data_IF_053114986026
#
_entry.id   IF_053114986026
#
_cell.length_a   1.000
_cell.length_b   1.000
_cell.length_c   1.000
_cell.angle_alpha   90.00
_cell.angle_beta   90.00
_cell.angle_gamma   90.00
#
_symmetry.space_group_name_H-M   'P 1'
#
loop_
_entity.id
_entity.type
_entity.pdbx_description
1 polymer ?
#
# COMPACT_ATOMS: atom_id res chain seq x y z
N UNK A 1 -19.72 -17.80 -46.07
CA UNK A 1 -18.85 -17.51 -44.93
C UNK A 1 -18.75 -16.26 -44.05
N UNK A 2 -19.62 -17.24 -43.15
CA UNK A 2 -19.49 -15.81 -41.88
C UNK A 2 -17.71 -15.70 -41.39
N UNK A 3 -17.68 -14.59 -41.49
CA UNK A 3 -16.59 -14.00 -40.55
C UNK A 3 -17.13 -13.52 -38.85
N UNK A 4 -16.60 -14.37 -37.81
CA UNK A 4 -16.61 -14.58 -36.46
C UNK A 4 -15.48 -13.50 -36.13
N UNK A 5 -16.88 -12.12 -35.99
CA UNK A 5 -15.82 -11.30 -35.10
C UNK A 5 -15.86 -11.70 -33.86
N UNK A 6 -14.54 -12.17 -33.21
CA UNK A 6 -13.82 -11.97 -32.52
C UNK A 6 -13.70 -10.70 -31.73
N UNK A 7 -14.81 -10.64 -30.78
CA UNK A 7 -14.82 -9.35 -29.87
C UNK A 7 -13.75 -9.57 -28.40
N UNK A 8 -12.41 -8.78 -28.70
CA UNK A 8 -11.41 -8.83 -27.69
C UNK A 8 -12.31 -8.07 -26.68
N UNK A 9 -12.90 -8.98 -25.21
CA UNK A 9 -13.53 -8.66 -24.26
C UNK A 9 -11.86 -8.03 -23.49
N UNK A 10 -12.31 -6.85 -23.74
CA UNK A 10 -11.12 -6.13 -22.33
C UNK A 10 -10.69 -6.83 -21.29
N UNK A 11 -10.33 -7.50 -21.33
CA UNK A 11 -9.91 -8.13 -20.27
C UNK A 11 -9.45 -7.22 -18.93
N UNK A 12 -10.18 -7.22 -17.41
CA UNK A 12 -9.90 -5.76 -16.89
C UNK A 12 -8.75 -6.29 -16.44
N UNK A 13 -7.88 -5.66 -16.30
CA UNK A 13 -6.27 -5.69 -15.95
C UNK A 13 -6.02 -6.59 -14.39
N UNK A 14 -5.36 -7.45 -14.19
CA UNK A 14 -4.90 -7.89 -12.95
C UNK A 14 -4.48 -6.90 -11.98
N UNK A 15 -4.64 -6.88 -10.88
CA UNK A 15 -4.35 -5.68 -9.60
C UNK A 15 -3.28 -6.73 -8.68
N UNK A 16 -1.66 -6.08 -8.68
CA UNK A 16 -0.70 -7.10 -7.72
C UNK A 16 0.18 -6.16 -7.07
N UNK A 17 0.22 -6.60 -5.92
CA UNK A 17 1.01 -5.76 -5.01
C UNK A 17 2.67 -6.40 -4.60
N UNK A 18 3.18 -6.32 -5.20
CA UNK A 18 4.35 -6.81 -4.57
C UNK A 18 5.58 -6.08 -3.60
N UNK A 19 5.76 -6.88 -2.43
CA UNK A 19 6.42 -6.28 -0.81
C UNK A 19 7.61 -6.87 -0.47
N UNK A 20 8.33 -6.01 -0.06
CA UNK A 20 9.59 -6.68 0.62
C UNK A 20 9.79 -5.46 2.05
N UNK A 21 9.45 -5.96 2.91
CA UNK A 21 9.36 -5.53 4.37
C UNK A 21 10.75 -5.18 4.57
N UNK A 22 11.33 -3.63 5.25
CA UNK A 22 11.99 -2.99 5.97
C UNK A 22 12.57 -3.42 6.43
N UNK A 23 11.86 -4.55 7.43
CA UNK A 23 12.37 -4.68 8.64
C UNK A 23 12.52 -6.30 8.85
N UNK A 24 11.80 -6.83 8.33
CA UNK A 24 12.13 -8.51 8.70
C UNK A 24 12.92 -9.26 6.99
N UNK A 25 12.80 -8.56 6.10
CA UNK A 25 13.36 -9.33 5.06
C UNK A 25 12.31 -9.63 4.03
N UNK A 26 11.27 -10.30 4.65
CA UNK A 26 9.78 -10.65 4.04
C UNK A 26 10.12 -10.46 2.75
N UNK A 27 9.79 -11.39 1.56
CA UNK A 27 9.14 -10.91 0.55
C UNK A 27 7.50 -11.51 -0.12
N UNK A 28 6.54 -10.81 -0.47
CA UNK A 28 5.51 -11.09 -1.09
C UNK A 28 5.11 -10.73 -2.21
N UNK A 29 4.53 -11.47 -3.35
CA UNK A 29 3.68 -11.02 -4.15
C UNK A 29 2.49 -11.28 -4.90
N UNK A 30 1.59 -10.61 -4.25
CA UNK A 30 0.18 -11.19 -4.09
C UNK A 30 -0.38 -10.72 -5.76
N UNK A 31 -1.48 -11.32 -6.30
CA UNK A 31 -2.20 -11.09 -6.97
C UNK A 31 -3.54 -11.17 -6.64
N UNK A 32 -4.36 -9.76 -6.29
CA UNK A 32 -5.54 -9.47 -5.07
C UNK A 32 -6.88 -9.18 -5.87
N UNK A 33 -6.55 -9.59 -7.08
CA UNK A 33 -7.86 -8.87 -8.18
C UNK A 33 -7.61 -9.20 -9.49
N UNK A 34 -8.41 -9.92 -10.12
CA UNK A 34 -8.33 -10.47 -11.46
C UNK A 34 -9.68 -11.23 -11.98
N UNK A 35 -10.17 -10.98 -12.97
CA UNK A 35 -11.24 -11.51 -13.98
C UNK A 35 -12.58 -10.65 -13.52
N UNK A 36 -12.32 -9.00 -13.09
CA UNK A 36 -13.14 -8.51 -12.42
C UNK A 36 -13.38 -8.37 -11.25
N UNK A 37 -12.81 -9.07 -10.54
CA UNK A 37 -13.24 -9.37 -9.04
C UNK A 37 -11.67 -9.21 -8.01
N UNK A 38 -12.20 -9.63 -6.68
CA UNK A 38 -11.18 -9.79 -5.89
C UNK A 38 -11.13 -11.14 -5.36
N UNK A 39 -9.38 -11.63 -5.06
CA UNK A 39 -9.48 -12.41 -4.95
C UNK A 39 -9.22 -12.80 -3.55
N UNK A 40 -9.71 -13.65 -2.83
CA UNK A 40 -9.77 -13.67 -1.23
C UNK A 40 -8.09 -14.58 -1.00
N UNK A 41 -7.41 -14.92 -1.35
CA UNK A 41 -6.55 -15.80 -1.37
C UNK A 41 -5.35 -14.38 -1.44
N UNK A 42 -5.33 -13.39 -2.40
CA UNK A 42 -4.45 -12.67 -2.57
C UNK A 42 -4.18 -11.60 -1.56
N UNK A 43 -5.82 -10.94 -1.32
CA UNK A 43 -6.12 -10.01 -0.20
C UNK A 43 -5.83 -10.76 0.79
N UNK A 44 -5.91 -12.35 1.32
CA UNK A 44 -5.41 -12.55 2.91
C UNK A 44 -3.77 -12.59 2.80
N UNK A 45 -3.12 -12.90 1.75
CA UNK A 45 -1.57 -13.26 1.53
C UNK A 45 -1.20 -11.12 1.90
N UNK A 46 -1.78 -10.28 1.31
CA UNK A 46 -1.80 -9.23 1.46
C UNK A 46 -1.89 -8.58 3.17
N UNK A 47 -3.00 -8.98 3.45
CA UNK A 47 -3.06 -8.94 4.61
C UNK A 47 -2.37 -8.82 5.95
N UNK A 48 -1.76 -10.65 5.44
CA UNK A 48 -0.37 -10.59 6.32
C UNK A 48 1.03 -10.30 6.08
N UNK A 49 1.26 -9.79 4.42
CA UNK A 49 1.90 -8.98 4.31
C UNK A 49 2.60 -7.53 4.99
N UNK A 50 1.21 -7.36 5.23
CA UNK A 50 0.86 -5.76 5.47
C UNK A 50 0.82 -5.82 7.41
N UNK A 51 0.65 -6.86 7.75
CA UNK A 51 0.61 -6.98 9.60
C UNK A 51 2.05 -5.98 9.92
N UNK A 52 1.38 -6.31 11.78
CA UNK A 52 2.16 -5.75 12.30
C UNK A 52 3.04 -6.59 12.74
N UNK A 53 4.45 -6.05 12.00
CA UNK A 53 5.23 -7.51 12.10
C UNK A 53 6.08 -7.43 13.44
N UNK A 54 5.71 -6.00 14.41
CA UNK A 54 6.37 -6.57 15.67
C UNK A 54 5.44 -7.46 16.44
N UNK A 55 4.30 -7.60 16.42
CA UNK A 55 3.44 -8.35 17.32
C UNK A 55 3.01 -9.29 16.79
N UNK A 56 2.91 -9.38 15.15
CA UNK A 56 2.65 -10.59 14.60
C UNK A 56 0.75 -10.57 14.17
N UNK A 57 0.35 -9.30 14.61
CA UNK A 57 -1.25 -9.07 14.64
C UNK A 57 -1.49 -8.81 13.46
N UNK A 58 -2.63 -9.57 12.45
CA UNK A 58 -2.82 -8.82 11.24
C UNK A 58 -4.36 -8.51 11.33
N UNK A 59 -4.59 -7.45 10.21
CA UNK A 59 -6.05 -6.63 10.26
C UNK A 59 -6.04 -7.15 8.73
N UNK A 60 -7.77 -6.99 8.53
CA UNK A 60 -8.04 -6.78 7.39
C UNK A 60 -8.05 -5.62 6.53
N UNK A 61 -7.00 -5.16 5.77
CA UNK A 61 -6.81 -3.90 4.76
C UNK A 61 -7.62 -3.42 3.84
N UNK A 62 -8.11 -2.40 3.85
CA UNK A 62 -9.21 -1.85 2.85
C UNK A 62 -8.49 -1.34 1.26
N UNK A 63 -9.32 -2.56 1.08
CA UNK A 63 -8.96 -2.62 -0.75
C UNK A 63 -8.98 -1.49 -1.21
N UNK A 64 -9.61 -0.15 -1.11
CA UNK A 64 -8.95 1.33 -1.25
C UNK A 64 -7.80 1.30 -1.60
N UNK A 65 -6.76 0.89 -0.14
CA UNK A 65 -5.32 1.17 0.26
C UNK A 65 -4.76 0.57 -1.06
N UNK A 66 -5.39 -0.95 -0.99
CA UNK A 66 -4.32 -1.97 -1.79
C UNK A 66 -4.23 -1.46 -3.65
N UNK A 67 -5.50 -0.72 -3.81
CA UNK A 67 -5.59 0.01 -5.20
C UNK A 67 -5.18 1.33 -5.62
N UNK A 68 -5.18 1.62 -4.15
CA UNK A 68 -4.24 3.32 -4.24
C UNK A 68 -2.95 3.09 -4.49
N UNK A 69 -1.80 2.28 -3.84
CA UNK A 69 -1.02 1.59 -4.05
C UNK A 69 -0.55 1.59 -5.68
N UNK A 70 -1.67 0.51 -5.92
CA UNK A 70 -1.51 0.16 -7.53
C UNK A 70 -1.49 0.96 -8.23
N UNK A 71 -2.04 2.03 -7.99
CA UNK A 71 -2.77 3.51 -8.70
C UNK A 71 -0.98 4.37 -8.74
N UNK A 72 -0.22 4.81 -7.20
CA UNK A 72 0.51 5.31 -7.18
C UNK A 72 1.79 4.29 -7.82
N UNK A 73 1.74 3.26 -7.53
CA UNK A 73 2.99 2.45 -8.86
C UNK A 73 3.20 2.42 -9.65
N UNK A 74 1.73 2.35 -10.84
CA UNK A 74 1.40 2.62 -12.12
C UNK A 74 1.68 4.22 -12.55
N UNK A 75 1.14 4.95 -11.92
CA UNK A 75 1.74 6.72 -12.18
C UNK A 75 3.09 6.82 -12.25
N UNK A 76 4.38 6.14 -11.09
CA UNK A 76 5.59 6.12 -11.01
C UNK A 76 6.21 5.19 -12.47
N UNK A 77 5.35 4.61 -13.42
CA UNK A 77 5.95 3.72 -14.31
C UNK A 77 6.36 2.47 -14.29
N UNK A 78 6.58 1.91 -12.58
CA UNK A 78 6.85 0.97 -12.23
C UNK A 78 6.07 -0.69 -12.34
N UNK A 79 6.93 -1.57 -12.17
CA UNK A 79 6.65 -2.58 -12.89
C UNK A 79 5.68 -3.99 -11.85
N UNK A 80 4.63 -4.46 -12.37
CA UNK A 80 3.57 -4.95 -11.18
C UNK A 80 4.56 -5.62 -10.43
N UNK A 81 5.77 -6.34 -10.71
CA UNK A 81 6.40 -7.46 -9.76
C UNK A 81 7.25 -6.94 -9.23
N UNK A 82 7.74 -5.80 -9.09
CA UNK A 82 8.44 -4.63 -8.28
C UNK A 82 8.47 -4.51 -7.12
N UNK A 83 9.13 -4.94 -6.29
CA UNK A 83 8.81 -4.55 -5.05
C UNK A 83 8.53 -3.43 -4.10
N UNK A 84 7.76 -2.74 -3.60
CA UNK A 84 7.95 -1.35 -2.68
C UNK A 84 7.82 -1.96 -1.47
N UNK A 85 9.03 -1.41 -1.03
CA UNK A 85 9.70 -1.19 -0.14
C UNK A 85 8.76 -1.34 1.26
N UNK A 86 7.86 -1.83 1.78
CA UNK A 86 7.06 -1.49 2.92
C UNK A 86 8.06 -1.48 4.41
N UNK A 87 7.38 -0.07 5.04
CA UNK A 87 8.10 0.02 6.49
C UNK A 87 7.19 -0.33 7.79
N UNK A 88 6.57 -0.17 7.06
CA UNK A 88 4.82 -0.27 8.12
C UNK A 88 4.00 -0.05 7.47
N UNK A 89 2.38 -0.78 7.79
CA UNK A 89 1.36 -0.95 7.55
C UNK A 89 0.07 -1.19 8.74
N UNK A 90 -0.37 -2.14 8.74
CA UNK A 90 -1.08 -2.14 10.04
C UNK A 90 -0.04 -1.98 11.31
N UNK A 91 -0.93 -1.27 12.50
CA UNK A 91 -0.17 -1.31 13.61
C UNK A 91 -1.33 -1.28 14.68
N UNK A 92 -0.86 -2.54 15.80
CA UNK A 92 -1.67 -3.08 16.31
C UNK A 92 -1.69 -2.14 17.71
N UNK A 93 -2.81 -1.63 18.75
CA UNK A 93 -3.08 -1.19 19.84
C UNK A 93 -1.88 -0.96 20.39
N UNK A 94 -0.70 -2.02 20.72
CA UNK A 94 0.16 -2.30 21.61
C UNK A 94 1.48 -1.34 20.74
N UNK A 95 2.07 -1.29 19.56
CA UNK A 95 2.96 -0.86 18.65
C UNK A 95 2.57 0.66 18.87
N UNK A 96 1.08 0.82 18.24
CA UNK A 96 0.98 2.20 18.26
C UNK A 96 0.91 3.50 19.54
N UNK A 97 0.40 2.75 20.48
CA UNK A 97 0.54 3.21 22.13
C UNK A 97 1.76 3.36 22.77
N UNK A 98 2.75 2.30 22.05
CA UNK A 98 4.54 2.31 22.23
C UNK A 98 4.95 3.31 21.41
N UNK A 99 4.60 3.60 20.19
CA UNK A 99 5.01 4.23 19.05
C UNK A 99 4.83 6.17 19.52
N UNK A 100 3.40 6.17 20.15
CA UNK A 100 3.20 7.52 20.26
C UNK A 100 3.37 7.78 21.91
N UNK A 101 3.57 6.79 22.58
CA UNK A 101 4.89 7.45 23.70
C UNK A 101 6.24 8.01 23.83
N UNK A 102 6.75 7.77 22.58
CA UNK A 102 8.07 7.89 22.40
C UNK A 102 8.36 8.61 21.40
N UNK A 103 7.32 9.52 20.49
CA UNK A 103 6.90 10.58 19.62
C UNK A 103 5.98 11.55 19.99
N UNK A 104 5.99 12.37 19.32
CA UNK A 104 4.93 13.78 19.32
C UNK A 104 4.20 13.38 17.69
N UNK A 105 4.85 12.83 16.89
CA UNK A 105 4.73 12.57 15.25
C UNK A 105 3.19 11.03 15.41
N UNK A 106 3.29 10.37 16.03
CA UNK A 106 2.00 9.48 15.51
C UNK A 106 0.89 9.53 16.39
N UNK A 107 -0.37 10.02 15.67
CA UNK A 107 -1.56 9.97 16.52
C UNK A 107 -2.17 8.95 17.23
N UNK A 108 -2.85 8.89 17.92
CA UNK A 108 -3.62 8.41 19.31
C UNK A 108 -4.87 7.37 18.14
N UNK A 109 -4.80 8.14 17.09
CA UNK A 109 -6.01 7.18 15.84
C UNK A 109 -5.65 7.53 14.70
N UNK A 110 -4.40 7.07 14.44
CA UNK A 110 -3.55 6.54 13.42
C UNK A 110 -4.26 5.55 12.53
N UNK A 111 -4.51 5.93 11.14
CA UNK A 111 -5.28 5.17 9.93
C UNK A 111 -4.96 3.90 10.14
N UNK A 112 -3.14 3.69 10.66
CA UNK A 112 -2.42 2.80 10.17
C UNK A 112 -3.06 1.24 10.99
N UNK A 113 -4.14 1.93 12.38
CA UNK A 113 -5.02 0.77 13.20
C UNK A 113 -6.48 0.37 12.73
N UNK A 114 -6.30 1.04 11.73
CA UNK A 114 -7.53 0.83 10.86
C UNK A 114 -7.60 0.12 9.90
N UNK A 115 -5.55 -0.64 9.26
CA UNK A 115 -5.54 -1.48 8.35
C UNK A 115 -5.98 -0.40 6.45
N UNK A 116 -5.67 0.84 6.89
CA UNK A 116 -6.06 2.41 6.25
C UNK A 116 -4.61 2.80 6.05
N UNK A 117 -3.76 3.00 6.14
CA UNK A 117 -2.33 3.72 5.78
C UNK A 117 -1.61 2.58 6.18
N UNK A 118 -0.24 3.28 5.07
CA UNK A 118 0.95 2.52 4.61
C UNK A 118 1.81 3.47 4.73
N UNK A 119 2.92 3.18 5.75
CA UNK A 119 4.58 3.89 5.12
C UNK A 119 5.35 3.13 4.22
N UNK A 120 5.67 3.48 2.92
CA UNK A 120 6.33 3.07 1.57
C UNK A 120 7.52 3.63 1.17
N UNK A 121 8.77 3.05 0.27
CA UNK A 121 9.12 3.47 -0.21
C UNK A 121 9.48 2.60 -1.90
N UNK A 122 10.09 2.84 -2.78
CA UNK A 122 10.29 2.32 -3.71
C UNK A 122 11.69 2.69 -4.42
N UNK A 123 12.36 1.07 -4.48
CA UNK A 123 13.53 1.13 -5.03
C UNK A 123 13.92 2.01 -6.24
N UNK A 124 15.07 2.99 -6.30
CA UNK A 124 14.91 3.72 -7.64
C UNK A 124 14.52 4.81 -7.73
N UNK A 125 13.40 5.10 -7.09
CA UNK A 125 11.81 6.24 -7.01
C UNK A 125 12.20 6.93 -5.80
N UNK A 126 12.88 8.51 -5.86
CA UNK A 126 12.94 9.57 -4.65
C UNK A 126 11.84 9.87 -4.13
N UNK A 127 12.40 10.26 -3.28
CA UNK A 127 10.71 10.16 -2.27
C UNK A 127 9.86 11.19 -2.49
N UNK A 128 10.52 12.01 -2.78
CA UNK A 128 9.75 13.31 -3.75
C UNK A 128 8.88 13.37 -4.53
N UNK A 129 9.35 12.29 -5.73
CA UNK A 129 8.72 11.94 -6.95
C UNK A 129 7.18 10.89 -6.37
N UNK A 130 7.72 10.04 -5.67
CA UNK A 130 7.12 9.14 -4.80
C UNK A 130 5.55 9.85 -4.08
N UNK A 131 5.69 10.88 -3.23
CA UNK A 131 4.83 11.96 -2.74
C UNK A 131 4.30 12.89 -3.77
N UNK A 132 4.74 13.23 -4.59
CA UNK A 132 3.81 14.26 -5.50
C UNK A 132 2.78 13.09 -6.77
N UNK A 133 3.28 11.40 -6.81
CA UNK A 133 2.59 10.69 -7.26
C UNK A 133 1.37 10.73 -6.56
N UNK A 134 1.40 9.96 -5.30
CA UNK A 134 0.72 10.15 -3.78
C UNK A 134 -0.73 10.99 -3.96
N UNK A 135 0.44 12.51 -3.94
CA UNK A 135 -0.51 13.56 -3.73
C UNK A 135 -1.81 13.56 -5.32
N UNK A 136 -1.08 13.43 -6.63
CA UNK A 136 -2.02 13.51 -7.43
C UNK A 136 -2.85 13.00 -7.58
N UNK A 137 -3.50 11.56 -6.97
CA UNK A 137 -4.15 10.57 -6.59
C UNK A 137 -6.07 11.38 -6.05
N UNK A 138 -4.95 11.83 -4.90
CA UNK A 138 -6.35 12.28 -4.13
C UNK A 138 -7.15 11.23 -3.67
N UNK A 139 -6.27 10.37 -3.15
CA UNK A 139 -6.59 9.27 -2.79
C UNK A 139 -6.88 8.93 -0.88
N UNK A 140 -6.61 10.74 -0.63
CA UNK A 140 -6.42 10.06 1.04
C UNK A 140 -5.39 10.99 1.67
N UNK A 141 -4.56 10.37 2.67
CA UNK A 141 -3.63 11.58 3.57
C UNK A 141 -2.34 10.58 3.12
N UNK A 142 -1.52 12.02 2.58
CA UNK A 142 -0.26 11.87 2.14
C UNK A 142 1.00 12.62 3.27
N UNK A 143 1.46 11.58 3.78
CA UNK A 143 2.85 12.13 5.15
C UNK A 143 4.49 12.10 4.17
N UNK A 144 5.00 13.24 4.35
CA UNK A 144 6.46 12.98 3.62
C UNK A 144 7.75 12.92 4.91
N UNK A 145 8.37 12.05 4.65
CA UNK A 145 9.54 11.83 5.94
C UNK A 145 10.88 11.53 5.39
N UNK A 146 11.04 12.48 4.22
CA UNK A 146 12.47 11.88 3.84
C UNK A 146 14.03 12.05 4.17
N UNK A 147 13.93 12.09 6.05
CA UNK A 147 14.92 11.70 7.11
C UNK A 147 14.61 9.74 7.82
N UNK A 148 13.25 9.74 7.78
CA UNK A 148 13.19 8.34 8.19
C UNK A 148 13.11 7.13 6.51
N UNK A 149 13.10 8.03 5.26
CA UNK A 149 13.13 7.45 4.38
C UNK A 149 11.88 6.85 3.72
N UNK A 150 10.66 7.38 4.30
CA UNK A 150 9.19 6.81 3.35
C UNK A 150 8.76 7.64 3.18
N UNK A 151 7.62 7.41 2.46
CA UNK A 151 6.07 8.49 2.05
C UNK A 151 4.84 7.61 3.15
N UNK A 152 3.99 8.20 3.75
CA UNK A 152 3.22 8.30 4.31
C UNK A 152 2.22 7.97 3.38
N UNK A 153 1.10 7.08 3.07
CA UNK A 153 -0.32 6.89 2.62
C UNK A 153 -1.53 6.53 2.98
N UNK A 154 -2.39 6.54 2.92
CA UNK A 154 -3.59 6.79 3.69
C UNK A 154 -4.79 7.03 3.13
N UNK A 155 -6.40 6.51 3.18
CA UNK A 155 -7.49 6.71 2.85
C UNK A 155 -8.67 6.94 3.58
N UNK A 156 -8.17 7.91 4.36
CA UNK A 156 -8.82 8.90 5.19
C UNK A 156 -9.20 10.41 4.49
N UNK A 157 -9.21 11.24 5.06
CA UNK A 157 -9.67 12.52 4.27
C UNK A 157 -8.39 12.97 3.68
N UNK A 158 -8.24 13.31 2.41
CA UNK A 158 -7.08 14.33 1.77
C UNK A 158 -6.93 15.16 2.36
N UNK A 159 -5.45 15.16 3.15
CA UNK A 159 -5.03 16.55 3.60
C UNK A 159 -3.03 15.67 3.50
N UNK A 160 -2.20 17.04 3.52
CA UNK A 160 -0.84 16.30 3.36
C UNK A 160 0.37 17.08 4.51
N UNK A 161 1.05 16.75 4.82
CA UNK A 161 2.41 17.04 5.96
C UNK A 161 3.35 16.43 5.69
N UNK A 162 4.71 17.28 6.94
CA UNK A 162 5.99 16.31 6.73
C UNK A 162 6.74 17.27 7.46
#
# INVERSE_FOLDING_TARGET
>A
MAALSERVSARTPERRLAFVNANTGERYDACFFANGRYRADGLAELNHAMRDWRTGATRTMDPKLLDLLVQVRDRLDVAPHKPLRLVSAYRSPKTNGALHARSHGVASKSQHMLGKATDIAIPGIRLDRLRSAAMSLHGGGVGYYPRDGFVHVDTGAVRHWS
#
